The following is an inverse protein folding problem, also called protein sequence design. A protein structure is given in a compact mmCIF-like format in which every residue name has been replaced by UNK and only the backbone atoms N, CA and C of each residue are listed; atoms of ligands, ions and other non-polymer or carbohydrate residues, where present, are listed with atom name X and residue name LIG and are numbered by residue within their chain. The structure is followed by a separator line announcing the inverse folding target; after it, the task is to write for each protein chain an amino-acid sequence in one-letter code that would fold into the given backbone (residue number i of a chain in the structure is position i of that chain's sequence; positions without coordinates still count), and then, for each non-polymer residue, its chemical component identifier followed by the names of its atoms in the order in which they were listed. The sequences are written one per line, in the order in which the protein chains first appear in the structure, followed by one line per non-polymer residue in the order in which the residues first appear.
data_IF_040668078037
#
_entry.id   IF_040668078037
#
_cell.length_a   1.000
_cell.length_b   1.000
_cell.length_c   1.000
_cell.angle_alpha   90.00
_cell.angle_beta   90.00
_cell.angle_gamma   90.00
#
_symmetry.space_group_name_H-M   'P 1'
#
loop_
_entity.id
_entity.type
_entity.pdbx_description
1 polymer ?
#
# COMPACT_ATOMS: atom_id res chain seq x y z
N UNK A 1 -12.15 -1.41 13.65
CA UNK A 1 -11.16 -1.39 13.98
C UNK A 1 -10.37 -2.38 12.76
N UNK A 2 -10.01 -1.97 11.80
CA UNK A 2 -9.50 -2.49 10.57
C UNK A 2 -8.05 -2.51 10.11
N UNK A 3 -7.51 -1.67 11.35
CA UNK A 3 -6.00 -1.56 10.65
C UNK A 3 -5.24 -2.73 10.40
N UNK A 4 -5.05 -2.52 9.21
CA UNK A 4 -3.49 -3.60 8.60
C UNK A 4 -3.33 -4.55 9.51
N UNK A 5 -3.55 -5.52 9.80
CA UNK A 5 -3.84 -6.86 10.48
C UNK A 5 -2.02 -7.25 10.35
N UNK A 6 -1.82 -7.90 11.43
CA UNK A 6 -0.16 -8.39 11.41
C UNK A 6 0.67 -8.66 10.16
N UNK A 7 -0.39 -9.25 9.36
CA UNK A 7 0.45 -9.65 7.70
C UNK A 7 0.84 -8.30 7.19
N UNK A 8 0.39 -6.68 7.58
CA UNK A 8 1.43 -5.87 7.19
C UNK A 8 2.69 -5.53 8.12
N UNK A 9 2.93 -6.37 9.17
CA UNK A 9 3.89 -6.18 9.98
C UNK A 9 4.55 -7.65 9.59
N UNK A 10 4.46 -8.67 9.15
CA UNK A 10 4.75 -9.90 8.85
C UNK A 10 5.69 -9.38 7.36
N UNK A 11 4.86 -8.66 6.31
CA UNK A 11 5.43 -8.23 4.89
C UNK A 11 6.74 -7.42 5.40
N UNK A 12 6.81 -6.75 6.31
CA UNK A 12 8.03 -5.98 6.33
C UNK A 12 9.04 -6.49 7.21
N UNK A 13 8.60 -7.49 7.81
CA UNK A 13 9.67 -8.46 8.20
C UNK A 13 9.81 -9.09 7.40
N UNK A 14 9.25 -9.78 6.79
CA UNK A 14 9.57 -10.65 5.37
C UNK A 14 11.03 -10.17 4.71
N UNK A 15 10.65 -8.97 4.29
CA UNK A 15 11.44 -7.51 3.44
C UNK A 15 12.49 -6.90 4.08
N UNK A 16 12.99 -6.76 5.57
CA UNK A 16 14.12 -6.83 6.03
C UNK A 16 14.71 -8.04 6.16
N UNK A 17 14.33 -8.89 6.59
CA UNK A 17 15.03 -10.00 7.14
C UNK A 17 15.23 -10.88 5.97
N UNK A 18 14.40 -11.42 5.23
CA UNK A 18 14.80 -12.49 4.31
C UNK A 18 15.26 -11.70 2.82
N UNK A 19 14.97 -10.39 2.91
CA UNK A 19 14.94 -9.75 1.39
C UNK A 19 16.17 -8.78 1.34
N UNK A 20 16.74 -8.74 3.06
CA UNK A 20 17.58 -7.80 2.98
C UNK A 20 17.84 -6.15 2.40
N UNK A 21 16.41 -6.06 2.24
CA UNK A 21 16.19 -4.37 1.32
C UNK A 21 17.12 -3.30 2.55
N UNK A 22 17.67 -2.47 1.71
CA UNK A 22 17.79 -1.32 2.91
C UNK A 22 17.18 -0.61 3.79
N UNK A 23 17.18 0.02 4.38
CA UNK A 23 16.12 0.60 5.87
C UNK A 23 15.35 1.62 4.78
N UNK A 24 16.35 2.49 3.79
CA UNK A 24 15.37 3.06 3.31
C UNK A 24 14.43 2.85 2.01
N UNK A 25 15.30 1.45 1.79
CA UNK A 25 13.88 0.87 0.82
C UNK A 25 12.76 0.22 1.43
N UNK A 26 12.84 0.00 2.78
CA UNK A 26 11.89 -0.50 3.60
C UNK A 26 10.64 0.55 3.86
N UNK A 27 11.20 1.74 4.10
CA UNK A 27 10.81 3.07 4.47
C UNK A 27 9.62 3.20 3.29
N UNK A 28 10.08 3.67 2.06
CA UNK A 28 9.60 3.75 0.76
C UNK A 28 8.34 2.67 0.70
N UNK A 29 8.52 1.38 0.84
CA UNK A 29 7.04 0.17 1.20
C UNK A 29 6.58 0.79 2.12
N UNK A 30 6.84 1.05 3.05
CA UNK A 30 5.92 1.75 4.38
C UNK A 30 5.01 2.95 4.12
N UNK A 31 5.93 4.05 3.45
CA UNK A 31 4.75 4.98 2.40
C UNK A 31 4.19 4.44 1.63
N UNK A 32 4.45 3.66 0.80
CA UNK A 32 3.75 3.58 -0.50
C UNK A 32 1.93 2.61 0.57
N UNK A 33 2.59 1.75 1.00
CA UNK A 33 1.32 0.84 1.90
C UNK A 33 0.55 1.92 2.28
N UNK A 34 0.95 2.97 2.87
CA UNK A 34 0.12 3.81 3.42
C UNK A 34 -1.05 4.56 2.90
N UNK A 35 -0.40 4.88 1.96
CA UNK A 35 -1.06 5.60 0.62
C UNK A 35 -1.95 4.89 0.05
N UNK A 36 -1.89 3.50 -0.18
CA UNK A 36 -2.74 2.27 -0.85
C UNK A 36 -4.19 2.00 0.00
N UNK A 37 -3.59 2.35 1.44
CA UNK A 37 -4.73 2.14 2.58
C UNK A 37 -5.51 3.09 2.27
N UNK A 38 -4.91 4.61 2.44
CA UNK A 38 -5.58 5.51 2.25
C UNK A 38 -6.28 6.04 0.82
N UNK A 39 -5.71 5.40 -0.10
CA UNK A 39 -6.68 5.34 -0.85
C UNK A 39 -7.91 4.50 -1.35
N UNK A 40 -7.52 3.42 -0.60
CA UNK A 40 -8.25 2.34 -0.67
C UNK A 40 -9.98 2.53 0.22
N UNK A 41 -9.34 3.42 1.53
CA UNK A 41 -10.54 3.89 2.09
C UNK A 41 -11.36 4.78 1.71
N UNK A 42 -11.04 5.68 0.93
CA UNK A 42 -11.62 6.71 -0.10
C UNK A 42 -12.28 6.54 -1.04
N UNK A 43 -11.78 5.19 -1.79
CA UNK A 43 -12.07 4.28 -3.19
C UNK A 43 -13.64 3.62 -3.10
N UNK A 44 -13.56 2.67 -1.90
CA UNK A 44 -13.81 1.73 -1.10
C UNK A 44 -15.26 2.36 -0.53
N UNK A 45 -15.29 3.81 0.07
CA UNK A 45 -16.22 4.34 0.80
C UNK A 45 -16.22 3.79 2.23
N UNK A 46 -15.00 2.63 2.84
CA UNK A 46 -15.32 2.48 4.06
C UNK A 46 -14.09 1.91 4.47
N UNK A 47 -13.62 2.17 6.00
CA UNK A 47 -12.49 1.50 6.52
C UNK A 47 -12.00 0.37 7.00
N UNK A 48 -12.86 -0.57 6.21
CA UNK A 48 -13.02 -2.00 7.53
C UNK A 48 -13.09 -3.32 6.41
N UNK A 49 -12.38 -2.58 5.60
CA UNK A 49 -12.20 -3.83 4.12
C UNK A 49 -10.77 -4.37 4.75
N UNK A 50 -10.68 -6.03 3.95
CA UNK A 50 -9.95 -6.81 3.81
C UNK A 50 -8.54 -7.16 2.67
N UNK A 51 -7.60 -7.44 3.17
CA UNK A 51 -6.68 -7.60 1.41
C UNK A 51 -7.72 -8.91 0.43
N UNK A 52 -8.10 -9.80 1.25
CA UNK A 52 -8.62 -10.86 0.66
C UNK A 52 -10.77 -10.91 0.00
N UNK A 53 -10.86 -8.91 0.16
CA UNK A 53 -12.12 -8.89 -0.49
C UNK A 53 -11.80 -8.37 -1.80
N UNK A 54 -13.26 -9.13 -2.75
CA UNK A 54 -13.44 -9.09 -4.00
C UNK A 54 -12.82 -7.82 -4.57
N UNK A 55 -13.47 -6.68 -4.06
CA UNK A 55 -13.19 -5.27 -4.25
C UNK A 55 -11.90 -4.60 -4.13
N UNK A 56 -11.17 -5.15 -3.60
CA UNK A 56 -9.50 -4.98 -3.59
C UNK A 56 -8.65 -5.64 -4.82
N UNK A 57 -9.12 -5.65 -6.07
CA UNK A 57 -8.75 -5.91 -7.30
C UNK A 57 -8.06 -5.25 -7.99
N UNK A 58 -7.73 -5.91 -9.31
CA UNK A 58 -7.21 -4.93 -10.13
C UNK A 58 -7.38 -3.71 -10.67
N UNK A 59 -8.82 -3.14 -10.64
CA UNK A 59 -9.03 -2.33 -10.93
C UNK A 59 -9.24 -1.31 -10.35
N UNK A 60 -8.81 -1.81 -8.52
CA UNK A 60 -8.70 -0.82 -7.57
C UNK A 60 -7.20 -0.49 -7.21
N UNK A 61 -6.15 -1.32 -7.58
CA UNK A 61 -5.10 -0.94 -7.93
C UNK A 61 -4.71 -0.14 -9.08
N UNK A 62 -5.39 -0.06 -10.34
CA UNK A 62 -5.53 0.60 -11.58
C UNK A 62 -6.17 2.01 -11.22
N UNK A 63 -6.53 2.01 -10.40
CA UNK A 63 -7.57 3.14 -9.81
C UNK A 63 -6.41 4.51 -8.75
N UNK A 64 -5.53 3.74 -8.02
CA UNK A 64 -4.84 3.76 -7.37
C UNK A 64 -3.30 4.25 -7.86
N UNK A 65 -3.06 3.81 -9.08
CA UNK A 65 -2.10 4.08 -9.84
C UNK A 65 -2.58 5.92 -10.79
N UNK A 66 -3.41 5.63 -10.81
CA UNK A 66 -4.43 7.13 -12.02
C UNK A 66 -4.30 8.06 -10.15
N UNK A 67 -5.02 7.80 -9.16
CA UNK A 67 -4.73 8.28 -7.72
C UNK A 67 -3.65 9.34 -7.54
N UNK A 68 -2.05 8.17 -7.77
CA UNK A 68 -0.72 8.75 -7.40
C UNK A 68 -0.19 9.76 -8.31
N UNK A 69 -0.80 9.61 -9.30
CA UNK A 69 -0.48 10.12 -10.93
C UNK A 69 -1.03 11.67 -10.47
N UNK A 70 -2.24 11.87 -10.12
CA UNK A 70 -3.31 13.10 -9.85
C UNK A 70 -2.33 13.92 -8.45
N UNK A 71 -1.76 13.27 -7.56
CA UNK A 71 -1.50 14.22 -6.06
C UNK A 71 -0.31 14.61 -6.66
N UNK A 72 0.34 14.35 -7.68
CA UNK A 72 1.26 15.12 -8.68
C UNK A 72 2.54 14.26 -7.38
N UNK A 73 2.57 13.09 -7.05
CA UNK A 73 3.78 11.96 -6.65
C UNK A 73 5.18 12.47 -7.66
N UNK A 74 5.90 13.18 -7.92
CA UNK A 74 6.58 13.03 -8.28
C UNK A 74 7.22 12.13 -9.12
N UNK A 75 8.12 11.66 -9.91
CA UNK A 75 8.06 10.69 -11.37
C UNK A 75 9.51 9.45 -10.62
N UNK A 76 9.66 9.75 -8.98
CA UNK A 76 10.91 9.26 -8.70
C UNK A 76 10.74 8.58 -6.97
N UNK A 77 9.19 7.84 -7.07
CA UNK A 77 8.90 6.87 -6.09
C UNK A 77 8.29 5.58 -6.76
N UNK A 78 8.02 5.85 -8.06
CA UNK A 78 7.96 4.34 -8.74
C UNK A 78 9.31 3.75 -9.69
N UNK A 79 10.22 3.22 -8.80
CA UNK A 79 11.30 2.55 -9.50
C UNK A 79 11.35 1.25 -8.86
#
# INVERSE_FOLDING_TARGET
MNRASPEIGDFFKYLADERQLSPNTVKAYRSDLAQLIEFLDDYLGKSDWRWSDPEVDRLALRGFLGWCGRKGLSRRTVG
#
